data_IF_335075522502
#
_entry.id   IF_335075522502
#
_cell.length_a   1.000
_cell.length_b   1.000
_cell.length_c   1.000
_cell.angle_alpha   90.00
_cell.angle_beta   90.00
_cell.angle_gamma   90.00
#
_symmetry.space_group_name_H-M   'P 1'
#
loop_
_entity.id
_entity.type
_entity.pdbx_description
1 polymer ?
#
# COMPACT_ATOMS: atom_id res chain seq x y z
N UNK A 1 -10.37 52.05 12.78
CA UNK A 1 -9.51 51.64 13.48
C UNK A 1 -9.43 50.08 12.78
N UNK A 2 -9.18 49.93 11.94
CA UNK A 2 -9.18 48.28 11.95
C UNK A 2 -8.27 47.42 10.43
N UNK A 3 -7.26 47.98 10.17
CA UNK A 3 -6.28 47.79 9.27
C UNK A 3 -4.84 47.96 9.72
N UNK A 4 -4.55 47.61 10.92
CA UNK A 4 -3.24 47.72 11.50
C UNK A 4 -2.82 46.56 12.44
N UNK A 5 -4.07 44.75 12.18
CA UNK A 5 -3.34 43.72 12.91
C UNK A 5 -3.75 43.01 12.17
N UNK A 6 -3.19 42.90 11.23
CA UNK A 6 -2.55 41.13 10.21
C UNK A 6 -1.11 41.29 9.63
N UNK A 7 -0.61 42.52 9.50
CA UNK A 7 0.93 42.56 9.59
C UNK A 7 1.74 42.13 10.16
N UNK A 8 1.89 41.41 11.23
CA UNK A 8 2.71 41.31 12.14
C UNK A 8 2.75 39.29 12.48
N UNK A 9 3.03 38.99 11.46
CA UNK A 9 3.27 37.99 11.18
C UNK A 9 4.51 37.69 9.94
N UNK A 10 5.94 37.77 10.46
CA UNK A 10 6.82 37.21 9.59
C UNK A 10 6.85 36.30 8.58
N UNK A 11 7.82 35.96 7.47
CA UNK A 11 7.86 35.22 6.41
C UNK A 11 6.81 33.89 7.30
N UNK A 12 5.66 33.71 6.23
CA UNK A 12 5.49 31.89 6.49
C UNK A 12 5.85 30.97 6.24
N UNK A 13 6.53 30.40 7.65
CA UNK A 13 7.64 29.50 7.22
C UNK A 13 6.65 27.79 6.50
N UNK A 14 7.87 27.24 5.74
CA UNK A 14 7.13 26.44 4.73
C UNK A 14 5.91 25.55 6.00
N UNK A 15 6.43 24.67 7.04
CA UNK A 15 5.72 24.01 8.40
C UNK A 15 4.39 24.50 8.56
N UNK A 16 4.27 26.01 8.61
CA UNK A 16 2.87 26.68 8.93
C UNK A 16 2.02 26.88 7.70
N UNK A 17 2.66 27.28 6.38
CA UNK A 17 1.74 26.63 5.39
C UNK A 17 1.14 25.15 5.04
N UNK A 18 2.29 24.57 5.39
CA UNK A 18 1.81 23.28 5.31
C UNK A 18 1.03 23.36 6.19
N UNK A 19 1.11 23.20 7.18
CA UNK A 19 0.05 22.79 8.84
C UNK A 19 -1.46 23.55 8.34
N UNK A 20 -1.28 24.77 7.73
CA UNK A 20 -2.66 25.85 7.56
C UNK A 20 -3.48 24.86 6.22
N UNK A 21 -2.66 24.71 4.89
CA UNK A 21 -2.82 24.00 4.36
C UNK A 21 -3.27 22.26 4.56
N UNK A 22 -2.81 21.31 5.38
CA UNK A 22 -3.49 20.23 6.33
C UNK A 22 -4.77 20.56 6.84
N UNK A 23 -4.63 21.54 7.35
CA UNK A 23 -6.36 22.18 8.38
C UNK A 23 -7.30 22.29 7.39
N UNK A 24 -6.87 22.72 6.45
CA UNK A 24 -7.95 23.65 5.23
C UNK A 24 -8.56 22.45 4.41
N UNK A 25 -7.62 21.62 3.85
CA UNK A 25 -7.87 20.94 2.83
C UNK A 25 -7.61 19.19 3.15
N UNK A 26 -7.55 19.19 4.96
CA UNK A 26 -7.66 17.57 5.14
C UNK A 26 -8.53 17.90 6.73
N UNK A 27 -9.71 18.01 7.36
CA UNK A 27 -10.24 18.05 8.25
C UNK A 27 -10.13 16.82 8.81
N UNK A 28 -10.04 17.48 10.22
CA UNK A 28 -10.07 15.81 11.01
C UNK A 28 -10.78 14.47 10.66
N UNK A 29 -12.01 14.75 10.21
CA UNK A 29 -12.84 13.53 9.77
C UNK A 29 -12.74 12.96 8.53
N UNK A 30 -11.48 13.93 7.65
CA UNK A 30 -10.96 13.00 6.13
C UNK A 30 -9.85 12.28 6.88
N UNK A 31 -9.11 13.23 7.79
CA UNK A 31 -7.75 12.42 8.23
C UNK A 31 -7.98 11.22 9.27
N UNK A 32 -8.80 11.04 9.91
CA UNK A 32 -9.77 10.07 11.19
C UNK A 32 -9.95 8.53 9.60
N UNK A 33 -11.10 9.44 8.27
CA UNK A 33 -11.54 8.42 7.57
C UNK A 33 -10.05 7.89 6.75
N UNK A 34 -8.86 8.41 6.45
CA UNK A 34 -7.84 7.96 5.40
C UNK A 34 -7.12 7.25 6.65
N UNK A 35 -6.61 7.33 7.82
CA UNK A 35 -6.84 6.43 8.93
C UNK A 35 -7.11 5.46 9.13
N UNK A 36 -8.44 5.02 9.23
CA UNK A 36 -9.33 4.16 9.13
C UNK A 36 -9.18 3.49 8.02
N UNK A 37 -9.18 3.97 6.48
CA UNK A 37 -8.97 3.14 5.00
C UNK A 37 -7.58 2.72 5.26
N UNK A 38 -6.67 2.88 5.71
CA UNK A 38 -4.96 2.17 6.66
C UNK A 38 -5.15 1.10 7.04
N UNK A 39 -5.82 1.20 8.35
CA UNK A 39 -6.07 0.14 9.27
C UNK A 39 -6.59 -1.04 8.42
N UNK A 40 -7.53 -0.87 7.59
CA UNK A 40 -8.21 -2.06 6.83
C UNK A 40 -7.69 -2.47 5.63
N UNK A 41 -6.76 -1.53 5.55
CA UNK A 41 -5.73 -2.01 3.82
C UNK A 41 -5.63 -3.42 3.74
N UNK A 42 -6.04 -4.02 2.89
CA UNK A 42 -5.56 -5.19 2.39
C UNK A 42 -5.92 -5.49 0.98
N UNK A 43 -4.42 -6.13 0.11
CA UNK A 43 -4.29 -6.44 -1.03
C UNK A 43 -5.77 -6.57 -1.56
N UNK A 44 -6.18 -7.92 -1.20
CA UNK A 44 -7.90 -7.57 -1.75
C UNK A 44 -7.80 -8.05 -3.20
N UNK A 45 -8.65 -7.83 -4.22
CA UNK A 45 -8.23 -8.10 -5.82
C UNK A 45 -7.09 -7.11 -6.46
N UNK A 46 -6.55 -6.46 -5.38
CA UNK A 46 -5.40 -5.57 -6.50
C UNK A 46 -3.93 -6.72 -6.64
N UNK A 47 -3.19 -5.77 -7.72
CA UNK A 47 -1.93 -6.49 -7.67
C UNK A 47 -1.10 -5.94 -6.57
N UNK A 48 0.04 -6.65 -6.29
CA UNK A 48 0.80 -6.13 -5.08
C UNK A 48 1.35 -4.50 -5.69
N UNK A 49 1.34 -4.20 -6.96
CA UNK A 49 2.21 -3.48 -6.88
C UNK A 49 1.01 -2.00 -6.99
N UNK A 50 -0.25 -2.16 -7.16
CA UNK A 50 -1.26 -1.19 -7.03
C UNK A 50 -1.52 -0.86 -5.18
N UNK A 51 -1.53 -2.56 -4.60
CA UNK A 51 -1.42 -2.67 -2.91
C UNK A 51 -0.59 -1.65 -2.43
N UNK A 52 0.90 -1.92 -2.98
CA UNK A 52 2.14 -0.83 -2.23
C UNK A 52 1.75 0.36 -2.70
N UNK A 53 1.21 0.99 -3.91
CA UNK A 53 0.96 2.34 -4.18
C UNK A 53 -0.39 2.38 -3.34
N UNK A 54 -1.05 1.92 -3.07
CA UNK A 54 -2.00 2.60 -1.98
C UNK A 54 -1.80 2.78 -0.28
N UNK A 55 -0.88 1.56 -0.39
CA UNK A 55 -0.02 1.70 1.34
C UNK A 55 0.67 2.65 1.49
N UNK A 56 1.77 3.37 0.64
CA UNK A 56 2.27 3.90 0.23
C UNK A 56 1.73 6.18 0.38
N UNK A 57 0.63 5.93 -0.38
CA UNK A 57 -0.80 6.84 -0.19
C UNK A 57 -0.85 7.27 1.53
N UNK A 58 -1.37 6.06 1.95
CA UNK A 58 -1.98 5.78 2.92
C UNK A 58 -1.44 6.18 4.13
N UNK A 59 -0.26 5.28 3.94
CA UNK A 59 0.69 5.50 5.36
C UNK A 59 1.34 6.95 5.80
N UNK A 60 1.39 8.14 4.88
CA UNK A 60 1.39 9.94 4.96
C UNK A 60 0.35 10.13 6.32
N UNK A 61 -0.93 9.34 6.33
CA UNK A 61 -1.57 9.83 7.22
C UNK A 61 -1.90 9.33 8.48
N UNK A 62 -1.01 8.00 8.97
CA UNK A 62 -0.68 7.18 9.89
C UNK A 62 0.72 6.94 9.97
N UNK A 63 1.57 7.95 10.26
CA UNK A 63 3.42 7.53 10.77
C UNK A 63 3.44 7.04 11.82
N UNK A 64 2.75 7.21 12.67
CA UNK A 64 2.20 6.56 14.33
C UNK A 64 2.26 4.82 13.90
N UNK A 65 1.31 4.16 13.10
CA UNK A 65 0.88 2.80 12.38
C UNK A 65 1.99 2.12 11.89
N UNK A 66 3.29 2.76 11.42
CA UNK A 66 4.80 2.09 10.70
C UNK A 66 5.58 3.02 11.25
N UNK A 67 6.00 2.95 12.90
CA UNK A 67 6.81 3.81 13.24
C UNK A 67 8.46 3.94 12.92
N UNK A 68 8.91 1.82 12.49
CA UNK A 68 9.90 1.23 12.57
C UNK A 68 9.77 0.84 11.23
N UNK A 69 10.81 0.61 10.59
CA UNK A 69 10.70 -0.18 9.33
C UNK A 69 10.26 -1.52 9.29
N UNK A 70 10.59 -2.39 10.63
CA UNK A 70 9.85 -3.60 10.82
C UNK A 70 8.16 -3.42 10.60
N UNK A 71 7.82 -2.52 11.36
CA UNK A 71 6.15 -2.26 11.33
C UNK A 71 5.85 -2.12 10.28
N UNK A 72 6.51 -1.20 9.84
CA UNK A 72 5.91 -0.86 8.35
C UNK A 72 5.68 -2.23 7.41
N UNK A 73 6.62 -3.04 7.19
CA UNK A 73 7.05 -4.20 6.64
C UNK A 73 5.87 -5.33 7.07
N UNK A 74 5.94 -5.71 8.03
CA UNK A 74 5.12 -6.24 9.02
C UNK A 74 3.67 -5.96 8.25
N UNK A 75 2.79 -4.50 8.85
CA UNK A 75 1.80 -4.04 8.36
C UNK A 75 1.72 -4.22 7.09
N UNK A 76 2.44 -4.29 5.97
CA UNK A 76 2.12 -4.38 3.97
C UNK A 76 2.41 -6.12 4.29
N UNK A 77 3.16 -7.15 4.64
CA UNK A 77 3.03 -8.06 4.37
C UNK A 77 1.63 -8.97 5.00
N UNK A 78 1.19 -8.24 6.06
CA UNK A 78 -0.03 -8.61 6.95
C UNK A 78 -1.65 -8.61 5.94
N UNK A 79 -1.50 -7.53 5.40
CA UNK A 79 -2.28 -7.45 3.95
C UNK A 79 -2.36 -7.98 3.17
N UNK A 80 -1.62 -8.19 3.45
CA UNK A 80 -1.21 -9.47 1.42
C UNK A 80 -2.10 -10.43 1.27
N UNK A 81 -2.61 -10.81 -0.20
CA UNK A 81 -3.31 -12.09 -0.35
C UNK A 81 -2.54 -13.43 0.35
N UNK A 82 -3.38 -14.14 1.26
CA UNK A 82 -2.53 -14.80 2.08
C UNK A 82 -1.94 -15.73 1.85
N UNK A 83 -1.69 -16.88 0.28
CA UNK A 83 -0.78 -17.11 -0.32
C UNK A 83 0.54 -16.75 -0.33
N UNK A 84 0.18 -14.67 -0.65
CA UNK A 84 1.66 -14.53 -1.30
C UNK A 84 2.55 -14.34 0.85
N UNK A 85 1.43 -13.95 1.97
CA UNK A 85 1.66 -13.81 2.90
C UNK A 85 2.53 -14.88 3.59
N UNK A 86 1.80 -16.11 3.00
CA UNK A 86 2.57 -17.23 3.79
C UNK A 86 3.80 -17.29 3.14
N UNK A 87 4.00 -17.09 2.12
CA UNK A 87 5.76 -17.15 1.42
C UNK A 87 6.49 -16.35 1.87
N UNK A 88 6.07 -15.35 2.06
CA UNK A 88 7.02 -14.12 2.45
C UNK A 88 7.55 -13.62 3.78
N UNK A 89 6.16 -14.43 4.59
CA UNK A 89 6.49 -14.81 6.34
C UNK A 89 7.50 -16.01 6.86
N UNK A 90 7.85 -16.88 5.73
CA UNK A 90 8.69 -17.82 5.90
C UNK A 90 10.41 -17.15 5.89
N UNK A 91 10.48 -16.40 5.09
CA UNK A 91 11.70 -15.27 4.74
C UNK A 91 11.97 -14.26 6.20
N UNK A 92 11.06 -14.09 6.95
CA UNK A 92 11.46 -13.23 7.93
C UNK A 92 11.79 -12.10 7.57
N UNK A 93 11.37 -11.28 6.57
CA UNK A 93 12.21 -10.26 6.54
C UNK A 93 11.68 -8.80 7.42
N UNK A 94 12.75 -8.39 7.52
CA UNK A 94 12.26 -6.46 8.08
C UNK A 94 12.65 -5.36 7.96
N UNK A 95 13.08 -5.17 6.64
CA UNK A 95 13.21 -4.15 5.66
C UNK A 95 11.73 -4.07 4.57
N UNK A 96 10.85 -2.84 4.45
CA UNK A 96 9.80 -2.71 3.75
C UNK A 96 9.91 -2.75 2.16
N UNK A 97 11.21 -2.85 1.75
CA UNK A 97 11.46 -2.66 0.57
C UNK A 97 11.62 -4.02 -0.22
N UNK A 98 12.07 -4.92 0.76
CA UNK A 98 12.25 -6.53 0.47
C UNK A 98 11.47 -7.23 0.83
N UNK A 99 10.04 -6.83 1.60
CA UNK A 99 8.65 -7.48 1.42
C UNK A 99 8.14 -7.39 0.14
N UNK A 100 8.12 -5.51 -0.33
CA UNK A 100 7.66 -5.17 -1.46
C UNK A 100 8.30 -6.16 -2.79
N UNK A 101 9.58 -5.84 -2.93
CA UNK A 101 10.58 -6.71 -4.17
C UNK A 101 10.13 -8.02 -4.12
N UNK A 102 10.05 -9.19 -3.22
CA UNK A 102 9.85 -10.35 -2.90
C UNK A 102 8.18 -10.74 -3.31
N UNK A 103 7.29 -9.96 -2.67
CA UNK A 103 6.04 -9.63 -2.87
C UNK A 103 5.62 -9.90 -4.79
N UNK A 104 6.63 -8.59 -5.33
CA UNK A 104 5.98 -8.49 -7.05
C UNK A 104 6.71 -9.63 -7.43
N UNK A 105 7.84 -10.35 -7.03
CA UNK A 105 8.62 -11.62 -7.44
C UNK A 105 7.48 -12.36 -7.38
N UNK A 106 6.99 -12.66 -6.52
CA UNK A 106 5.87 -14.08 -6.27
C UNK A 106 4.36 -14.49 -6.59
N UNK A 107 4.23 -12.92 -6.90
CA UNK A 107 2.91 -12.58 -7.90
C UNK A 107 2.98 -12.94 -9.14
N UNK A 108 3.81 -12.56 -9.69
CA UNK A 108 4.43 -12.60 -11.32
C UNK A 108 4.61 -14.41 -11.18
N UNK A 109 5.86 -14.59 -10.81
CA UNK A 109 6.13 -15.86 -10.90
C UNK A 109 4.65 -17.00 -10.53
N UNK A 110 3.50 -16.70 -9.34
CA UNK A 110 2.22 -17.53 -9.81
C UNK A 110 1.12 -17.18 -10.76
N UNK A 111 1.31 -16.11 -11.30
CA UNK A 111 0.61 -15.66 -12.62
C UNK A 111 1.34 -16.58 -14.00
N UNK A 112 2.65 -16.80 -14.46
CA UNK A 112 3.07 -17.62 -15.61
C UNK A 112 3.16 -18.85 -14.91
N UNK A 113 2.95 -19.37 -13.69
CA UNK A 113 2.85 -20.48 -13.11
C UNK A 113 1.10 -21.08 -13.54
N UNK A 114 0.34 -19.92 -13.15
CA UNK A 114 -1.20 -20.20 -13.51
C UNK A 114 -1.49 -20.17 -15.35
N UNK A 115 -0.84 -19.29 -15.30
CA UNK A 115 -0.62 -19.35 -17.40
C UNK A 115 -0.20 -20.74 -18.19
N UNK A 116 0.91 -21.30 -17.45
CA UNK A 116 1.56 -22.75 -18.06
C UNK A 116 0.00 -23.66 -17.52
N UNK A 117 -0.74 -23.84 -16.60
CA UNK A 117 -1.03 -24.26 -16.32
C UNK A 117 -2.63 -24.61 -16.86
N UNK A 118 -3.02 -23.19 -17.67
CA UNK A 118 -4.19 -23.31 -18.75
C UNK A 118 -3.64 -23.75 -20.23
N UNK A 119 -2.94 -23.57 -20.58
CA UNK A 119 -2.44 -23.76 -21.80
C UNK A 119 -2.13 -25.57 -21.57
N UNK A 120 -1.44 -26.06 -20.70
CA UNK A 120 -1.77 -27.39 -20.67
C UNK A 120 -3.13 -28.25 -20.52
N UNK A 121 -4.03 -27.15 -19.76
CA UNK A 121 -4.98 -28.02 -19.60
C UNK A 121 -5.80 -27.51 -21.40
N UNK A 122 -5.87 -26.74 -21.74
CA UNK A 122 -5.97 -26.17 -23.10
C UNK A 122 -5.51 -27.21 -24.22
N UNK A 123 -4.45 -27.73 -24.38
CA UNK A 123 -3.70 -28.92 -25.30
C UNK A 123 -4.53 -30.68 -25.11
N UNK A 124 -4.63 -30.85 -23.44
CA UNK A 124 -5.18 -31.79 -23.48
C UNK A 124 -6.65 -31.89 -23.66
N UNK A 125 -7.28 -30.59 -24.07
CA UNK A 125 -8.69 -30.60 -24.35
C UNK A 125 -8.62 -30.94 -25.82
N UNK A 126 -7.90 -30.11 -26.50
CA UNK A 126 -7.67 -30.30 -28.00
C UNK A 126 -7.45 -32.17 -28.29
N UNK A 127 -6.57 -32.96 -27.98
CA UNK A 127 -6.11 -33.90 -28.35
C UNK A 127 -6.97 -35.18 -27.70
N UNK A 128 -7.92 -34.79 -27.21
CA UNK A 128 -8.96 -35.82 -26.55
C UNK A 128 -10.81 -35.38 -27.33
N UNK A 129 -10.79 -34.96 -28.11
CA UNK A 129 -11.80 -34.81 -28.99
C UNK A 129 -11.96 -35.76 -30.12
N UNK A 130 -13.20 -37.18 -29.66
CA UNK A 130 -12.91 -38.22 -30.83
C UNK A 130 -14.01 -37.66 -31.83
N UNK A 131 -13.46 -37.72 -33.17
CA UNK A 131 -14.15 -37.70 -34.38
C UNK A 131 -15.88 -37.86 -34.57
#
# INVERSE_FOLDING_TARGET
MTRRLLEDQGPITWRQFREAFYKKYFPDSVRRQKVGEFIRLEQGDMTVAQYEAKFTELSRFSPQLIATEEEKALKFQDGLKPYLKNKISILKLGVYSEVVDRALIAEKDNEELHQYREQQRKRNRSDGAPW
#
